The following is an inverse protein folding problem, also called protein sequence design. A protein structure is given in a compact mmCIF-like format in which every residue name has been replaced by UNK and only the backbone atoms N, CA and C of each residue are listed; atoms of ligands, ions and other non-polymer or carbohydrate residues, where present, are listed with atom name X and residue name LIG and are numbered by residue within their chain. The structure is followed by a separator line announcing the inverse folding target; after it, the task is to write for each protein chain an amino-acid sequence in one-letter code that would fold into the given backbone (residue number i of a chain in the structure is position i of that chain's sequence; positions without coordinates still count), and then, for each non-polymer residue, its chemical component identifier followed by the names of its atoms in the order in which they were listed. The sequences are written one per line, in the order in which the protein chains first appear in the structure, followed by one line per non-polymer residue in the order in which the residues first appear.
data_IF_748522431580
#
_entry.id   IF_748522431580
#
_cell.length_a   1.000
_cell.length_b   1.000
_cell.length_c   1.000
_cell.angle_alpha   90.00
_cell.angle_beta   90.00
_cell.angle_gamma   90.00
#
_symmetry.space_group_name_H-M   'P 1'
#
loop_
_entity.id
_entity.type
_entity.pdbx_description
1 polymer ?
#
# COMPACT_ATOMS: atom_id res chain seq x y z
N UNK A 1 -25.63 -22.15 29.56
CA UNK A 1 -24.96 -22.58 28.12
C UNK A 1 -23.10 -22.57 28.13
N UNK A 2 -23.01 -23.34 28.90
CA UNK A 2 -21.27 -23.70 28.83
C UNK A 2 -20.65 -24.98 28.56
N UNK A 3 -21.12 -26.11 27.37
CA UNK A 3 -21.17 -26.86 27.60
C UNK A 3 -21.50 -27.90 25.63
N UNK A 4 -21.23 -26.39 25.21
CA UNK A 4 -20.53 -27.42 23.76
C UNK A 4 -20.29 -26.46 22.82
N UNK A 5 -19.34 -26.30 23.29
CA UNK A 5 -17.52 -25.87 22.96
C UNK A 5 -16.93 -26.93 21.76
N UNK A 6 -17.52 -27.97 21.05
CA UNK A 6 -17.41 -28.35 19.76
C UNK A 6 -16.12 -28.45 20.11
N UNK A 7 -15.49 -29.98 20.42
CA UNK A 7 -14.54 -30.58 19.99
C UNK A 7 -13.86 -30.55 19.01
N UNK A 8 -13.16 -28.81 18.76
CA UNK A 8 -12.35 -28.94 17.21
C UNK A 8 -10.87 -30.01 17.49
N UNK A 9 -11.32 -30.90 16.26
CA UNK A 9 -10.31 -32.39 16.44
C UNK A 9 -8.99 -31.60 17.04
N UNK A 10 -8.79 -31.99 18.41
CA UNK A 10 -7.24 -31.41 19.17
C UNK A 10 -7.00 -32.43 18.20
N UNK A 11 -4.98 -31.46 17.74
CA UNK A 11 -3.83 -32.21 17.08
C UNK A 11 -4.16 -33.57 17.95
N UNK A 12 -3.98 -34.83 17.16
CA UNK A 12 -3.27 -35.69 18.31
C UNK A 12 -2.34 -35.91 19.78
N UNK A 13 -1.81 -35.06 19.82
CA UNK A 13 -0.85 -35.01 20.06
C UNK A 13 -0.78 -33.86 21.25
N UNK A 14 -1.85 -33.04 21.74
CA UNK A 14 -2.34 -32.44 22.36
C UNK A 14 -2.76 -33.16 23.74
N UNK A 15 -3.73 -34.07 23.85
CA UNK A 15 -3.39 -35.08 24.99
C UNK A 15 -2.06 -35.72 25.52
N UNK A 16 -0.94 -35.37 24.85
CA UNK A 16 0.26 -36.16 25.25
C UNK A 16 0.82 -35.23 25.96
N UNK A 17 1.21 -33.64 25.44
CA UNK A 17 1.51 -32.56 25.79
C UNK A 17 0.89 -32.32 27.37
N UNK A 18 -0.88 -32.37 27.41
CA UNK A 18 -1.44 -32.08 28.80
C UNK A 18 -0.82 -33.49 30.31
N UNK A 19 -0.63 -34.72 29.33
CA UNK A 19 0.15 -35.44 30.29
C UNK A 19 1.24 -34.75 30.94
N UNK A 20 2.41 -34.14 30.33
CA UNK A 20 3.65 -33.69 31.19
C UNK A 20 4.42 -33.54 29.91
N UNK A 21 5.55 -32.80 30.36
CA UNK A 21 6.56 -32.89 29.76
C UNK A 21 7.44 -34.50 29.57
N UNK A 22 7.70 -35.49 30.42
CA UNK A 22 7.72 -36.19 29.85
C UNK A 22 7.24 -37.21 28.84
N UNK A 23 6.32 -37.30 28.97
CA UNK A 23 5.58 -38.01 28.18
C UNK A 23 5.62 -37.29 26.37
N UNK A 24 5.75 -35.79 26.50
CA UNK A 24 5.62 -35.33 25.12
C UNK A 24 7.55 -35.51 25.14
N UNK A 25 8.42 -36.14 25.82
CA UNK A 25 9.53 -36.72 26.01
C UNK A 25 9.73 -38.13 24.98
N UNK A 26 8.82 -38.65 25.46
CA UNK A 26 8.89 -40.16 25.47
C UNK A 26 8.22 -40.38 23.79
N UNK A 27 6.93 -39.61 23.65
CA UNK A 27 6.49 -39.67 22.35
C UNK A 27 7.71 -39.09 21.32
N UNK A 28 8.16 -37.75 21.33
CA UNK A 28 9.36 -37.37 20.40
C UNK A 28 10.27 -38.36 20.23
N UNK A 29 10.74 -39.53 21.26
CA UNK A 29 11.94 -40.38 21.05
C UNK A 29 11.45 -41.10 20.60
N UNK A 30 10.10 -41.66 20.02
CA UNK A 30 9.56 -43.10 19.68
C UNK A 30 9.51 -42.08 18.14
N UNK A 31 9.59 -40.68 17.58
CA UNK A 31 9.24 -39.88 16.70
C UNK A 31 10.01 -38.90 16.05
N UNK A 32 11.33 -39.64 16.03
CA UNK A 32 12.46 -38.63 15.83
C UNK A 32 12.37 -37.96 14.17
N UNK A 33 11.54 -38.43 13.28
CA UNK A 33 11.45 -37.64 12.12
C UNK A 33 9.59 -36.88 11.83
N UNK A 34 8.92 -37.29 12.59
CA UNK A 34 8.04 -36.58 12.52
C UNK A 34 7.91 -35.12 13.42
N UNK A 35 7.84 -33.82 12.22
CA UNK A 35 8.05 -32.79 12.97
C UNK A 35 6.93 -32.53 13.99
N UNK A 36 7.30 -31.97 15.56
CA UNK A 36 6.02 -32.16 16.47
C UNK A 36 5.41 -30.60 16.54
N UNK A 37 4.27 -30.88 16.45
CA UNK A 37 3.44 -29.74 16.14
C UNK A 37 2.17 -30.09 17.17
N UNK A 38 2.16 -28.32 17.62
CA UNK A 38 0.77 -28.20 18.98
C UNK A 38 0.26 -27.14 18.52
N UNK A 39 -0.01 -26.37 16.97
CA UNK A 39 -0.65 -25.69 16.36
C UNK A 39 -1.86 -25.68 17.15
N UNK A 40 -2.40 -24.52 17.72
CA UNK A 40 -3.92 -24.61 18.14
C UNK A 40 -4.32 -25.62 19.11
N UNK A 41 -3.60 -26.45 19.49
CA UNK A 41 -3.92 -27.13 21.11
C UNK A 41 -4.32 -26.38 21.87
N UNK A 42 -5.22 -27.32 22.57
CA UNK A 42 -5.42 -26.54 23.95
C UNK A 42 -4.91 -27.41 24.59
N UNK A 43 -4.06 -26.30 25.62
CA UNK A 43 -2.78 -26.96 26.77
C UNK A 43 -3.43 -26.28 27.96
N UNK A 44 -4.24 -25.26 28.32
CA UNK A 44 -4.96 -25.30 29.22
C UNK A 44 -4.08 -25.33 30.59
N UNK A 45 -3.71 -25.07 31.59
CA UNK A 45 -3.19 -25.35 32.57
C UNK A 45 -2.03 -26.54 32.61
N UNK A 46 -1.57 -26.76 31.60
CA UNK A 46 -0.50 -27.71 31.29
C UNK A 46 0.66 -27.37 31.99
N UNK A 47 1.05 -28.85 32.94
CA UNK A 47 2.55 -28.90 33.16
C UNK A 47 3.74 -28.67 32.23
N UNK A 48 4.15 -28.02 31.67
CA UNK A 48 5.34 -28.08 30.22
C UNK A 48 6.58 -27.43 31.37
N UNK A 49 6.64 -27.74 32.51
CA UNK A 49 8.16 -27.62 33.12
C UNK A 49 9.01 -28.71 32.91
N UNK A 50 10.39 -28.20 32.32
CA UNK A 50 11.59 -28.83 32.25
C UNK A 50 11.10 -29.06 30.37
N UNK A 51 10.80 -29.08 29.49
CA UNK A 51 10.27 -29.34 28.55
C UNK A 51 11.12 -29.23 27.58
N UNK A 52 11.89 -30.38 26.81
CA UNK A 52 12.35 -29.45 25.57
C UNK A 52 11.18 -29.11 24.19
N UNK A 53 10.67 -27.91 24.05
CA UNK A 53 10.00 -27.64 22.57
C UNK A 53 10.61 -27.04 21.92
N UNK A 54 12.44 -27.40 21.62
CA UNK A 54 13.03 -26.84 20.85
C UNK A 54 12.11 -26.73 19.25
N UNK A 55 12.41 -25.48 18.38
CA UNK A 55 11.66 -25.54 17.16
C UNK A 55 9.72 -26.22 17.16
N UNK A 56 9.36 -26.72 18.56
CA UNK A 56 7.96 -26.67 18.35
C UNK A 56 6.99 -25.58 17.69
N UNK A 57 6.05 -25.84 16.83
CA UNK A 57 4.95 -24.95 16.19
C UNK A 57 3.61 -24.92 17.79
N UNK A 58 3.73 -24.13 18.19
CA UNK A 58 2.81 -23.74 19.26
C UNK A 58 1.46 -22.77 18.87
N UNK A 59 1.65 -22.36 17.27
CA UNK A 59 0.63 -21.44 16.63
C UNK A 59 -0.12 -21.36 16.87
N UNK A 60 -1.18 -20.46 17.71
CA UNK A 60 -2.45 -20.67 18.47
C UNK A 60 -3.02 -21.02 18.80
N UNK A 61 -2.38 -21.76 19.58
CA UNK A 61 -2.53 -23.11 21.11
C UNK A 61 -2.92 -21.88 22.11
N UNK A 62 -3.77 -22.33 23.06
CA UNK A 62 -3.99 -22.21 24.52
C UNK A 62 -3.58 -22.88 25.13
N UNK A 63 -2.60 -21.58 26.03
CA UNK A 63 -1.54 -21.70 27.16
C UNK A 63 -2.02 -20.82 28.15
N UNK A 64 -3.18 -20.89 28.52
CA UNK A 64 -4.05 -20.38 29.35
C UNK A 64 -3.64 -20.61 31.11
N UNK A 65 -2.55 -20.14 31.99
CA UNK A 65 -2.02 -20.79 33.36
C UNK A 65 -0.97 -21.91 33.17
N UNK A 66 -0.34 -21.96 31.96
CA UNK A 66 0.49 -23.30 31.91
C UNK A 66 1.85 -22.95 32.45
N UNK A 67 2.37 -23.89 33.02
CA UNK A 67 3.71 -24.26 33.22
C UNK A 67 4.93 -23.92 32.56
N UNK A 68 5.82 -23.64 32.19
CA UNK A 68 7.20 -23.11 31.62
C UNK A 68 8.13 -23.10 32.21
N UNK A 69 8.05 -23.18 33.56
CA UNK A 69 9.34 -23.61 34.40
C UNK A 69 10.84 -24.33 33.59
N UNK A 70 11.69 -23.88 33.83
CA UNK A 70 13.08 -24.33 32.92
C UNK A 70 12.82 -25.19 31.64
N UNK A 71 11.50 -24.62 30.87
CA UNK A 71 11.55 -25.02 29.67
C UNK A 71 12.20 -24.70 28.39
N UNK A 72 12.90 -25.49 27.38
CA UNK A 72 13.89 -24.76 26.06
C UNK A 72 12.77 -24.56 25.48
N UNK A 73 12.43 -23.50 24.95
CA UNK A 73 11.51 -22.45 23.84
C UNK A 73 12.54 -22.57 22.60
N UNK A 74 13.80 -22.49 22.48
CA UNK A 74 14.54 -22.35 21.60
C UNK A 74 13.87 -22.35 20.35
N UNK A 75 13.85 -21.30 18.94
CA UNK A 75 13.09 -21.44 18.00
C UNK A 75 11.80 -22.02 17.70
N UNK A 76 11.09 -21.99 19.05
CA UNK A 76 9.51 -22.54 19.41
C UNK A 76 8.62 -21.41 18.82
N UNK A 77 7.52 -21.59 17.82
CA UNK A 77 7.02 -20.40 17.22
C UNK A 77 5.51 -20.24 18.52
N UNK A 78 5.14 -19.04 18.96
CA UNK A 78 4.06 -19.21 19.97
C UNK A 78 3.43 -17.94 19.55
N UNK A 79 3.25 -18.05 17.64
CA UNK A 79 2.64 -16.89 17.12
C UNK A 79 0.99 -16.87 17.46
N UNK A 80 0.71 -16.01 17.71
CA UNK A 80 -1.22 -15.68 18.13
C UNK A 80 -1.67 -16.50 20.11
N UNK A 81 -0.81 -17.33 19.93
CA UNK A 81 -0.98 -18.32 21.30
C UNK A 81 -1.82 -17.26 22.28
N UNK A 82 -2.17 -18.22 22.83
CA UNK A 82 -3.25 -17.05 24.10
C UNK A 82 -2.22 -17.62 25.42
N UNK A 83 -2.00 -17.00 25.84
CA UNK A 83 -0.33 -17.44 27.43
C UNK A 83 -0.95 -16.88 28.92
N UNK A 84 -1.98 -16.49 28.84
CA UNK A 84 -2.97 -15.85 29.57
C UNK A 84 -2.61 -16.55 30.97
N UNK A 85 -1.73 -15.60 32.25
CA UNK A 85 -1.16 -16.03 33.72
C UNK A 85 -0.06 -17.45 33.22
N UNK A 86 -0.11 -17.25 31.70
CA UNK A 86 0.94 -19.00 32.16
C UNK A 86 2.76 -18.07 32.82
N UNK A 87 3.43 -19.18 33.13
CA UNK A 87 4.34 -19.20 33.78
C UNK A 87 5.65 -19.42 32.77
N UNK A 88 6.14 -18.16 31.98
CA UNK A 88 7.61 -18.55 31.73
C UNK A 88 8.86 -17.77 32.24
N UNK A 89 8.72 -17.54 33.12
CA UNK A 89 9.72 -16.65 34.37
C UNK A 89 11.03 -17.34 34.27
N UNK A 90 11.63 -18.97 33.89
CA UNK A 90 12.43 -19.39 34.19
C UNK A 90 12.71 -20.33 32.83
N UNK A 91 12.20 -19.32 32.07
CA UNK A 91 11.99 -20.36 30.30
C UNK A 91 13.17 -20.01 29.65
N UNK A 92 13.53 -21.13 29.14
CA UNK A 92 14.95 -20.53 27.85
C UNK A 92 15.06 -20.76 26.86
N UNK A 93 15.65 -19.45 25.85
CA UNK A 93 15.94 -19.53 24.97
C UNK A 93 14.68 -18.55 23.72
N UNK A 94 13.85 -18.00 25.07
CA UNK A 94 12.61 -17.26 24.43
C UNK A 94 12.90 -15.71 24.11
N UNK A 95 12.75 -15.70 23.17
CA UNK A 95 12.79 -14.33 21.89
C UNK A 95 11.50 -13.35 21.59
N UNK A 96 11.69 -12.36 21.55
CA UNK A 96 10.74 -11.41 21.60
C UNK A 96 9.57 -11.77 19.98
N UNK A 97 10.77 -11.91 19.00
CA UNK A 97 9.79 -12.21 17.79
C UNK A 97 8.94 -13.24 17.64
N UNK A 98 9.55 -14.40 18.65
CA UNK A 98 8.56 -15.72 19.08
C UNK A 98 7.00 -15.72 19.44
N UNK A 99 6.78 -14.35 19.96
CA UNK A 99 5.35 -13.84 20.66
C UNK A 99 4.71 -13.48 20.12
N UNK A 100 4.89 -12.77 18.52
CA UNK A 100 3.92 -12.29 17.73
C UNK A 100 2.41 -12.17 17.85
N UNK A 101 1.81 -11.42 18.01
CA UNK A 101 0.52 -11.96 18.08
C UNK A 101 0.26 -12.60 19.63
N UNK A 102 0.72 -12.64 20.24
CA UNK A 102 0.66 -13.52 21.32
C UNK A 102 -0.48 -13.03 22.27
N UNK A 103 -0.92 -13.35 23.12
CA UNK A 103 -2.13 -12.90 24.48
C UNK A 103 -1.39 -12.74 25.93
N UNK A 104 -0.35 -11.88 26.21
CA UNK A 104 0.49 -12.09 27.76
C UNK A 104 -0.16 -11.92 28.56
N UNK A 105 -1.79 -11.48 29.00
CA UNK A 105 -2.33 -11.14 30.12
C UNK A 105 -2.10 -11.72 31.19
N UNK A 106 -1.42 -11.32 32.62
CA UNK A 106 -0.90 -11.70 33.55
C UNK A 106 0.35 -13.07 32.96
N UNK A 107 0.68 -13.04 32.01
CA UNK A 107 1.82 -13.79 32.32
C UNK A 107 3.30 -13.35 32.83
N UNK A 108 3.88 -14.20 33.58
CA UNK A 108 5.31 -13.82 33.89
C UNK A 108 5.88 -14.32 32.98
N UNK A 109 6.94 -13.15 32.43
CA UNK A 109 7.85 -13.94 30.92
C UNK A 109 9.56 -13.73 31.83
N UNK A 110 10.55 -14.16 31.35
CA UNK A 110 11.93 -14.61 31.76
C UNK A 110 12.56 -12.76 31.21
N UNK A 111 13.75 -13.21 32.65
CA UNK A 111 14.49 -11.43 32.63
C UNK A 111 14.94 -10.89 31.56
N UNK A 112 15.39 -11.98 30.52
CA UNK A 112 16.35 -11.51 29.16
C UNK A 112 14.82 -11.03 28.09
N UNK A 113 13.66 -11.14 28.39
CA UNK A 113 12.68 -10.21 27.81
C UNK A 113 12.58 -9.00 28.71
N UNK A 114 13.02 -7.64 27.95
CA UNK A 114 12.49 -6.31 28.87
C UNK A 114 11.16 -5.89 28.26
N UNK A 115 9.97 -5.92 28.79
CA UNK A 115 8.98 -5.48 28.44
C UNK A 115 9.22 -4.28 28.11
N UNK A 116 9.90 -3.48 28.81
CA UNK A 116 10.09 -1.81 28.58
C UNK A 116 10.65 -1.84 27.13
N UNK A 117 11.17 -2.95 26.61
CA UNK A 117 11.79 -2.72 25.25
C UNK A 117 10.65 -2.47 24.25
N UNK A 118 9.73 -3.82 24.61
CA UNK A 118 8.80 -4.43 23.56
C UNK A 118 7.78 -3.46 23.42
N UNK A 119 7.30 -2.44 24.68
CA UNK A 119 6.60 -1.03 24.70
C UNK A 119 7.12 0.04 24.17
N UNK A 120 8.77 0.20 24.13
CA UNK A 120 9.59 0.98 23.28
C UNK A 120 9.41 0.61 21.75
N UNK A 121 9.45 -0.55 21.77
CA UNK A 121 9.49 -0.88 20.18
C UNK A 121 7.75 -0.54 19.57
N UNK A 122 7.09 -0.68 20.53
CA UNK A 122 5.13 -0.47 20.13
C UNK A 122 5.45 1.03 20.10
N UNK A 123 6.29 2.01 20.55
CA UNK A 123 5.82 3.54 20.59
C UNK A 123 6.71 4.25 19.53
N UNK A 124 7.78 3.46 19.16
CA UNK A 124 8.97 3.95 18.57
C UNK A 124 8.45 2.87 17.14
N UNK A 125 8.11 2.18 16.96
CA UNK A 125 7.50 1.52 15.49
C UNK A 125 6.08 2.69 15.58
N UNK A 126 5.38 2.91 15.93
CA UNK A 126 4.30 4.21 15.80
C UNK A 126 4.77 5.34 15.84
N UNK A 127 5.56 5.55 15.10
CA UNK A 127 6.02 7.34 14.69
C UNK A 127 4.98 7.89 13.95
N UNK A 128 3.13 7.40 14.42
CA UNK A 128 2.12 7.90 14.24
C UNK A 128 2.03 9.48 13.36
N UNK A 129 2.50 10.01 14.30
CA UNK A 129 2.82 11.54 14.47
C UNK A 129 3.83 11.76 12.28
N UNK A 130 4.57 10.91 12.39
CA UNK A 130 5.59 11.06 10.86
C UNK A 130 4.12 10.27 9.66
N UNK A 131 3.70 9.46 10.48
CA UNK A 131 2.78 8.39 8.74
C UNK A 131 1.83 9.38 8.56
N UNK A 132 0.89 10.11 10.13
CA UNK A 132 -0.12 11.08 10.08
C UNK A 132 0.34 12.11 9.23
N UNK A 133 1.29 13.39 9.59
CA UNK A 133 1.85 13.88 8.36
C UNK A 133 1.93 13.72 7.03
N UNK A 134 2.73 12.50 6.25
CA UNK A 134 2.81 12.06 5.26
C UNK A 134 1.11 11.89 5.04
N UNK A 135 0.43 11.47 5.01
CA UNK A 135 -0.81 10.91 5.15
C UNK A 135 -1.96 12.59 4.67
N UNK A 136 -1.69 13.28 5.42
CA UNK A 136 -2.18 14.25 5.78
C UNK A 136 -1.68 15.47 4.04
N UNK A 137 -0.60 14.76 4.07
CA UNK A 137 0.34 16.02 2.85
C UNK A 137 -0.27 15.29 1.02
N UNK A 138 -0.21 13.32 1.76
CA UNK A 138 -0.98 13.25 0.49
C UNK A 138 -2.56 13.23 0.51
N UNK A 139 -3.23 13.20 1.52
CA UNK A 139 -4.60 13.83 0.91
C UNK A 139 -4.64 15.53 0.54
N UNK A 140 -3.60 16.35 1.32
CA UNK A 140 -3.74 17.98 0.90
C UNK A 140 -3.02 17.67 -0.66
N UNK A 141 -2.23 17.04 -1.21
CA UNK A 141 -2.15 16.95 -3.07
C UNK A 141 -3.04 16.70 -3.49
N UNK A 142 -4.10 15.57 -3.23
CA UNK A 142 -4.82 14.70 -3.97
C UNK A 142 -6.11 15.88 -3.85
N UNK A 143 -6.24 16.51 -2.99
CA UNK A 143 -7.70 17.74 -2.96
C UNK A 143 -6.82 18.94 -3.48
N UNK A 144 -5.78 19.32 -4.25
CA UNK A 144 -4.91 20.02 -4.88
C UNK A 144 -5.37 20.14 -6.10
N UNK A 145 -5.00 18.48 -6.20
CA UNK A 145 -4.81 18.40 -7.74
C UNK A 145 -6.88 18.14 -8.19
N UNK A 146 -7.27 17.68 -7.25
CA UNK A 146 -8.83 17.55 -8.10
C UNK A 146 -9.45 19.47 -7.81
N UNK A 147 -9.19 20.53 -6.99
CA UNK A 147 -9.17 21.44 -7.23
C UNK A 147 -8.97 22.07 -8.43
N UNK A 148 -7.64 21.68 -9.08
CA UNK A 148 -6.95 22.44 -10.05
C UNK A 148 -7.89 21.70 -11.16
N UNK A 149 -8.21 20.24 -11.32
CA UNK A 149 -9.21 19.54 -12.24
C UNK A 149 -10.46 20.31 -12.26
N UNK A 150 -11.05 20.66 -11.14
CA UNK A 150 -12.45 21.36 -11.84
C UNK A 150 -12.17 23.01 -11.89
N UNK A 151 -11.07 23.82 -11.31
CA UNK A 151 -10.55 25.05 -11.72
C UNK A 151 -10.27 24.89 -13.40
N UNK A 152 -9.83 24.28 -13.74
CA UNK A 152 -9.22 24.23 -15.28
C UNK A 152 -10.16 23.76 -16.48
N UNK A 153 -10.59 25.09 -16.99
CA UNK A 153 -11.33 24.98 -18.06
C UNK A 153 -10.90 23.99 -19.32
N UNK A 154 -11.71 23.34 -20.78
CA UNK A 154 -11.31 22.49 -21.11
C UNK A 154 -10.13 23.75 -22.49
N UNK A 155 -10.48 25.16 -22.27
CA UNK A 155 -10.30 26.26 -23.36
C UNK A 155 -8.13 26.27 -22.74
N UNK A 156 -8.32 26.50 -21.52
CA UNK A 156 -6.86 26.64 -20.69
C UNK A 156 -6.07 25.27 -20.82
N UNK A 157 -6.99 24.19 -20.84
CA UNK A 157 -5.68 22.84 -21.08
C UNK A 157 -5.24 22.59 -22.66
N UNK A 158 -6.00 23.04 -23.71
CA UNK A 158 -6.11 23.02 -24.50
C UNK A 158 -4.66 24.43 -25.37
N UNK A 159 -5.05 25.14 -25.10
CA UNK A 159 -4.72 26.72 -25.73
C UNK A 159 -2.89 26.70 -25.08
N UNK A 160 -2.76 26.02 -23.91
CA UNK A 160 -1.46 25.64 -23.34
C UNK A 160 -1.08 27.18 -22.56
N UNK A 161 -2.02 28.27 -22.86
CA UNK A 161 -2.29 29.90 -22.25
C UNK A 161 -2.60 29.78 -20.86
N UNK A 162 -3.21 28.84 -20.46
CA UNK A 162 -3.92 28.62 -18.87
C UNK A 162 -2.60 28.94 -17.72
N UNK A 163 -2.41 30.00 -17.40
CA UNK A 163 -1.40 30.56 -16.08
C UNK A 163 -2.85 30.07 -15.07
N UNK A 164 -2.51 29.39 -14.22
CA UNK A 164 -3.37 28.79 -12.90
C UNK A 164 -2.43 29.60 -12.20
N UNK A 165 -3.35 30.21 -11.24
CA UNK A 165 -3.10 31.03 -10.24
C UNK A 165 -3.13 29.65 -9.25
N UNK A 166 -2.17 29.81 -8.59
CA UNK A 166 -2.02 28.81 -7.45
C UNK A 166 -2.46 29.42 -6.18
N UNK A 167 -3.62 29.24 -5.58
CA UNK A 167 -4.13 29.93 -4.42
C UNK A 167 -3.33 29.88 -3.35
N UNK A 168 -2.14 29.83 -2.99
CA UNK A 168 -1.99 29.09 -1.89
C UNK A 168 -0.17 29.63 -1.99
N UNK A 169 0.32 30.43 -3.21
CA UNK A 169 2.01 30.32 -3.44
C UNK A 169 1.53 31.41 -4.43
N UNK A 170 0.96 32.70 -5.09
CA UNK A 170 1.27 33.49 -5.43
C UNK A 170 2.16 32.96 -6.98
N UNK A 171 2.16 32.10 -7.60
CA UNK A 171 3.07 31.61 -8.53
C UNK A 171 2.22 31.45 -9.56
N UNK A 172 2.50 32.01 -10.68
CA UNK A 172 1.87 31.55 -12.31
C UNK A 172 2.72 30.67 -12.80
N UNK A 173 2.39 29.16 -12.64
CA UNK A 173 2.32 28.14 -13.37
C UNK A 173 1.66 27.70 -14.98
N UNK A 174 2.54 27.33 -15.69
CA UNK A 174 1.66 26.76 -16.83
C UNK A 174 1.05 25.78 -16.62
N UNK A 175 -0.13 25.43 -16.83
CA UNK A 175 -1.39 24.58 -16.58
C UNK A 175 -1.22 23.26 -16.78
N UNK A 176 0.17 22.62 -18.08
CA UNK A 176 0.40 21.97 -18.57
C UNK A 176 1.57 21.19 -17.29
N UNK A 177 2.64 22.30 -17.01
CA UNK A 177 3.69 21.39 -16.12
C UNK A 177 2.95 20.57 -14.65
N UNK A 178 2.13 21.22 -14.68
CA UNK A 178 1.38 20.82 -13.43
C UNK A 178 0.11 19.55 -13.63
N UNK A 179 -0.31 19.41 -14.80
CA UNK A 179 -1.30 18.06 -14.82
C UNK A 179 -0.27 17.45 -15.63
N UNK A 180 1.31 17.32 -16.11
CA UNK A 180 2.18 16.31 -16.11
C UNK A 180 3.33 16.19 -14.75
N UNK A 181 3.71 17.09 -13.83
CA UNK A 181 4.49 16.50 -12.76
C UNK A 181 3.49 16.04 -11.33
N UNK A 182 2.40 16.98 -11.48
CA UNK A 182 1.66 16.36 -9.98
C UNK A 182 1.09 15.36 -9.90
N UNK A 183 1.02 14.49 -11.10
CA UNK A 183 0.43 12.93 -10.86
C UNK A 183 1.69 12.00 -10.32
N UNK A 184 3.01 12.78 -10.69
CA UNK A 184 3.85 12.03 -10.44
C UNK A 184 5.02 12.30 -8.79
N UNK A 185 4.78 13.54 -8.64
CA UNK A 185 4.34 14.07 -7.34
C UNK A 185 3.85 13.41 -6.31
N UNK A 186 2.86 13.35 -6.89
CA UNK A 186 1.46 12.46 -5.76
C UNK A 186 2.15 11.15 -5.81
N UNK A 187 2.48 10.43 -7.17
CA UNK A 187 3.02 8.83 -6.85
C UNK A 187 4.20 9.06 -5.70
N UNK A 188 5.09 9.66 -5.72
CA UNK A 188 6.12 9.76 -4.95
C UNK A 188 5.77 9.64 -3.52
N UNK A 189 4.86 10.25 -3.25
CA UNK A 189 4.65 11.11 -2.02
C UNK A 189 3.41 9.95 -1.37
N UNK A 190 2.31 9.08 -2.40
CA UNK A 190 2.16 7.73 -1.69
C UNK A 190 3.05 6.53 -2.00
N UNK A 191 3.92 6.57 -2.62
CA UNK A 191 5.10 5.37 -2.18
C UNK A 191 5.86 5.39 -1.01
N UNK A 192 5.89 6.91 -1.05
CA UNK A 192 6.74 7.13 0.35
C UNK A 192 6.05 6.71 1.85
N UNK A 193 4.60 7.16 1.49
CA UNK A 193 3.53 6.39 3.17
C UNK A 193 3.51 5.35 3.00
N UNK A 194 3.54 4.32 1.74
CA UNK A 194 3.11 2.89 1.67
C UNK A 194 4.70 2.33 2.02
N UNK A 195 5.77 2.58 2.30
CA UNK A 195 7.21 2.07 2.78
C UNK A 195 6.98 2.67 4.23
N UNK A 196 6.61 3.82 4.09
CA UNK A 196 6.56 4.12 6.04
C UNK A 196 5.77 3.05 6.84
N UNK A 197 4.28 3.25 6.56
CA UNK A 197 3.36 2.02 6.89
C UNK A 197 3.35 0.37 7.05
N UNK A 198 4.97 0.30 5.74
CA UNK A 198 4.80 -1.22 5.43
C UNK A 198 5.95 -1.48 7.25
N UNK A 199 7.44 -0.26 6.90
CA UNK A 199 7.93 -0.55 8.40
C UNK A 199 7.18 -0.50 9.41
N UNK A 200 6.26 0.45 9.77
CA UNK A 200 5.27 0.16 11.10
C UNK A 200 4.82 -1.06 11.59
N UNK A 201 4.06 -1.45 10.27
CA UNK A 201 3.41 -2.15 10.27
C UNK A 201 4.29 -4.08 10.46
N UNK A 202 5.34 -3.88 9.84
CA UNK A 202 6.28 -5.47 10.24
C UNK A 202 7.03 -4.97 11.74
N UNK A 203 6.75 -3.63 12.67
CA UNK A 203 7.03 -3.72 13.74
C UNK A 203 6.54 -4.15 15.00
N UNK A 204 4.96 -3.96 14.63
CA UNK A 204 3.97 -3.97 15.59
C UNK A 204 3.35 -5.49 15.51
N UNK A 205 3.53 -5.66 13.94
CA UNK A 205 3.69 -7.46 13.87
C UNK A 205 4.50 -8.62 14.39
N UNK A 206 5.39 -7.96 14.84
CA UNK A 206 6.48 -8.61 15.78
C UNK A 206 6.53 -8.94 17.17
N UNK A 207 5.45 -8.06 17.63
CA UNK A 207 5.02 -7.58 18.40
C UNK A 207 3.87 -8.56 19.32
N UNK A 208 3.30 -8.99 20.61
CA UNK A 208 2.30 -9.42 21.26
C UNK A 208 1.49 -8.35 20.95
N UNK A 209 0.38 -9.38 20.59
CA UNK A 209 -1.22 -8.70 20.50
C UNK A 209 -1.52 -8.01 21.92
N UNK A 210 -1.37 -8.51 23.68
CA UNK A 210 -1.46 -7.86 24.41
C UNK A 210 -0.46 -8.28 25.37
N UNK A 211 0.01 -7.04 26.26
CA UNK A 211 1.26 -7.20 26.68
C UNK A 211 0.81 -7.70 28.33
N UNK A 212 1.47 -8.15 29.02
CA UNK A 212 1.41 -8.55 30.43
C UNK A 212 0.76 -7.73 31.22
N UNK A 213 0.73 -6.43 31.19
CA UNK A 213 0.04 -5.31 32.32
C UNK A 213 -1.88 -5.78 31.43
N UNK A 214 -2.00 -6.85 30.62
CA UNK A 214 -3.45 -6.39 29.86
C UNK A 214 -3.90 -5.59 28.91
N UNK A 215 -3.33 -4.65 28.90
CA UNK A 215 -3.35 -3.80 27.73
C UNK A 215 -3.18 -4.33 26.25
N UNK A 216 -3.78 -4.23 25.37
CA UNK A 216 -3.66 -4.41 23.47
C UNK A 216 -2.52 -3.65 23.29
N UNK A 217 -2.33 -4.15 22.19
CA UNK A 217 -1.11 -3.20 21.58
C UNK A 217 -1.49 -1.86 20.89
N UNK A 218 -3.21 -2.13 20.33
CA UNK A 218 -4.05 -0.97 19.54
C UNK A 218 -4.48 0.58 20.66
N UNK A 219 -4.01 0.21 21.95
CA UNK A 219 -4.01 0.64 23.06
C UNK A 219 -2.65 1.29 23.15
N UNK A 220 -1.97 0.69 23.39
CA UNK A 220 -0.03 1.30 23.53
C UNK A 220 0.65 1.97 22.38
N UNK A 221 -0.08 1.88 20.81
CA UNK A 221 -0.26 2.45 19.76
C UNK A 221 -1.19 3.26 19.53
N UNK A 222 -0.72 4.38 19.31
CA UNK A 222 -1.79 5.63 18.80
C UNK A 222 -2.72 5.51 18.00
N UNK A 223 -3.77 5.38 18.36
CA UNK A 223 -5.00 4.79 17.68
C UNK A 223 -5.39 5.88 16.25
N UNK A 224 -4.40 5.69 15.38
CA UNK A 224 -4.18 6.48 13.94
C UNK A 224 -5.50 5.55 13.13
N UNK A 225 -6.07 5.91 11.93
CA UNK A 225 -6.60 5.43 11.49
C UNK A 225 -6.36 4.18 10.64
N UNK A 226 -5.18 4.41 10.34
CA UNK A 226 -4.92 3.11 9.65
C UNK A 226 -4.82 1.59 10.39
N UNK A 227 -4.53 2.16 11.59
CA UNK A 227 -4.47 0.77 12.61
C UNK A 227 -5.74 0.03 12.76
N UNK A 228 -6.87 0.51 12.43
CA UNK A 228 -7.94 -0.43 12.36
C UNK A 228 -7.96 -1.29 11.69
N UNK A 229 -7.05 -1.63 10.27
CA UNK A 229 -6.78 -2.86 9.88
C UNK A 229 -5.76 -4.19 10.55
N UNK A 230 -5.38 -3.32 11.71
CA UNK A 230 -4.63 -4.49 12.69
C UNK A 230 -5.35 -5.11 13.63
N UNK A 231 -6.61 -4.14 13.96
CA UNK A 231 -7.65 -4.18 14.65
C UNK A 231 -8.33 -5.60 13.91
N UNK A 232 -8.28 -5.42 12.45
CA UNK A 232 -9.26 -6.59 11.58
C UNK A 232 -8.46 -8.00 12.03
N UNK A 233 -7.11 -7.92 12.00
CA UNK A 233 -6.89 -9.21 11.67
C UNK A 233 -6.80 -9.98 13.28
N UNK A 234 -6.48 -9.52 14.41
CA UNK A 234 -6.35 -10.04 15.84
C UNK A 234 -8.35 -9.77 16.49
N UNK A 235 -8.96 -10.85 15.81
CA UNK A 235 -9.77 -11.39 16.47
C UNK A 235 -10.22 -11.57 18.19
N UNK A 236 -9.27 -11.24 18.35
CA UNK A 236 -9.15 -11.06 20.18
C UNK A 236 -9.29 -9.85 20.98
N UNK A 237 -9.21 -8.70 19.94
CA UNK A 237 -8.71 -7.56 20.27
C UNK A 237 -10.62 -7.38 20.94
N UNK A 238 -10.49 -6.98 22.50
CA UNK A 238 -12.23 -6.89 22.31
C UNK A 238 -12.88 -6.02 22.76
N UNK A 239 -13.80 -5.79 21.91
CA UNK A 239 -14.87 -4.59 21.89
C UNK A 239 -14.91 -3.83 19.93
N UNK A 240 -15.79 -4.65 18.89
CA UNK A 240 -15.64 -4.03 17.57
C UNK A 240 -16.62 -2.58 18.49
N UNK A 241 -16.46 -1.34 18.15
CA UNK A 241 -16.93 -0.49 17.73
C UNK A 241 -18.42 -0.91 16.37
N UNK A 242 -19.68 0.06 16.51
CA UNK A 242 -20.44 -0.26 15.49
C UNK A 242 -19.93 0.67 14.27
N UNK A 243 -19.16 1.79 14.26
CA UNK A 243 -19.24 2.08 13.08
C UNK A 243 -17.81 1.70 12.43
N UNK A 244 -17.52 0.60 13.07
CA UNK A 244 -15.90 -0.06 12.43
C UNK A 244 -15.67 -0.44 10.98
N UNK A 245 -17.02 -1.13 10.41
CA UNK A 245 -16.65 -1.00 9.05
C UNK A 245 -16.83 0.02 8.55
N UNK A 246 -17.54 0.85 8.33
CA UNK A 246 -17.54 2.17 7.75
C UNK A 246 -15.94 3.04 7.85
N UNK A 247 -15.87 3.07 9.14
CA UNK A 247 -14.44 3.44 9.45
C UNK A 247 -12.81 2.66 8.82
N UNK A 248 -13.13 1.40 8.51
CA UNK A 248 -12.51 0.73 7.87
C UNK A 248 -12.14 0.85 6.29
N UNK A 249 -13.42 0.60 5.89
CA UNK A 249 -13.72 1.82 4.26
C UNK A 249 -13.05 2.81 3.77
N UNK A 250 -13.75 3.54 4.46
CA UNK A 250 -13.23 4.97 4.54
C UNK A 250 -11.66 4.47 4.58
N UNK A 251 -11.04 4.63 5.58
CA UNK A 251 -9.59 4.25 5.60
C UNK A 251 -8.80 3.37 4.38
N UNK A 252 -9.66 2.33 3.90
CA UNK A 252 -8.92 2.07 2.50
C UNK A 252 -9.17 2.43 1.07
N UNK A 253 -10.18 3.12 0.96
CA UNK A 253 -10.91 4.56 0.18
C UNK A 253 -9.39 5.92 0.29
N UNK A 254 -8.95 6.41 1.33
CA UNK A 254 -8.36 7.13 1.39
C UNK A 254 -6.69 6.80 1.36
N UNK A 255 -6.73 5.66 1.88
CA UNK A 255 -5.55 5.16 1.94
C UNK A 255 -4.36 3.90 0.80
N UNK A 256 -5.34 3.77 0.01
CA UNK A 256 -5.35 2.85 -0.94
C UNK A 256 -5.66 3.28 -2.39
N UNK A 257 -7.16 3.91 -2.37
CA UNK A 257 -8.22 4.42 -3.53
C UNK A 257 -7.64 5.99 -4.09
N UNK A 258 -7.44 6.60 -3.07
CA UNK A 258 -8.01 7.92 -3.47
C UNK A 258 -6.67 8.40 -4.17
N UNK A 259 -5.28 8.56 -4.14
CA UNK A 259 -4.40 8.58 -5.23
C UNK A 259 -4.94 8.32 -6.18
N UNK A 260 -5.13 6.64 -6.72
CA UNK A 260 -5.14 6.10 -8.26
C UNK A 260 -6.40 6.73 -8.41
N UNK A 261 -7.29 7.18 -7.55
CA UNK A 261 -8.64 7.75 -8.68
C UNK A 261 -7.95 9.46 -9.03
N UNK A 262 -7.28 9.85 -8.45
CA UNK A 262 -6.78 11.20 -8.85
C UNK A 262 -5.90 10.97 -9.71
N UNK A 263 -5.17 10.10 -9.78
CA UNK A 263 -4.10 10.33 -11.22
C UNK A 263 -4.84 9.87 -12.68
N UNK A 264 -5.60 9.04 -12.45
CA UNK A 264 -6.54 8.07 -13.22
C UNK A 264 -7.51 9.35 -13.87
N UNK A 265 -7.92 10.42 -12.81
CA UNK A 265 -8.88 11.40 -13.39
C UNK A 265 -7.95 12.47 -14.13
N UNK A 266 -6.77 13.05 -13.61
CA UNK A 266 -5.57 13.82 -14.86
C UNK A 266 -5.45 13.08 -15.82
N UNK A 267 -5.43 11.72 -15.53
CA UNK A 267 -5.09 11.12 -17.55
C UNK A 267 -6.35 11.26 -18.08
N UNK A 268 -7.42 11.07 -17.05
CA UNK A 268 -8.68 10.99 -18.37
C UNK A 268 -8.81 12.34 -18.65
N UNK A 269 -8.44 13.48 -17.92
CA UNK A 269 -8.80 14.95 -18.67
C UNK A 269 -7.37 15.32 -19.43
N UNK A 270 -6.33 14.80 -19.22
CA UNK A 270 -5.59 15.15 -20.35
C UNK A 270 -5.63 14.73 -21.76
N UNK A 271 -6.02 13.62 -21.54
CA UNK A 271 -6.64 12.46 -23.12
C UNK A 271 -7.66 13.17 -24.12
N UNK A 272 -7.97 14.24 -23.54
CA UNK A 272 -8.46 15.00 -24.08
C UNK A 272 -7.70 15.74 -24.97
N UNK A 273 -6.56 16.40 -24.98
CA UNK A 273 -6.03 16.78 -25.70
C UNK A 273 -5.57 16.04 -26.87
N UNK A 274 -5.36 15.05 -27.13
CA UNK A 274 -4.96 14.12 -28.22
C UNK A 274 -3.63 14.31 -27.88
N UNK A 275 -2.29 14.74 -27.47
CA UNK A 275 -1.03 14.81 -27.11
C UNK A 275 -1.02 12.83 -26.63
N UNK A 276 -0.20 12.13 -27.75
CA UNK A 276 0.19 10.93 -27.14
C UNK A 276 0.86 9.97 -26.43
N UNK A 277 2.19 11.18 -26.61
CA UNK A 277 3.32 11.43 -25.61
C UNK A 277 2.65 11.32 -23.90
N UNK A 278 2.35 12.48 -23.93
CA UNK A 278 1.73 13.15 -22.28
C UNK A 278 0.90 12.06 -21.82
N UNK A 279 0.00 11.14 -22.96
CA UNK A 279 -1.74 10.28 -22.29
C UNK A 279 -0.81 8.97 -22.10
N UNK A 280 0.40 8.47 -23.09
CA UNK A 280 0.82 7.25 -22.63
C UNK A 280 1.83 7.39 -21.00
N UNK A 281 2.02 8.49 -20.89
CA UNK A 281 3.16 8.72 -19.66
C UNK A 281 2.42 8.81 -18.57
N UNK A 282 1.30 9.01 -18.52
CA UNK A 282 -0.14 9.68 -17.58
C UNK A 282 -0.65 7.95 -17.58
N UNK A 283 -0.90 7.45 -18.58
CA UNK A 283 -1.31 5.94 -18.35
C UNK A 283 -0.18 4.68 -17.92
N UNK A 284 0.98 5.22 -18.20
CA UNK A 284 1.89 4.82 -17.24
C UNK A 284 1.77 4.89 -15.80
N UNK A 285 1.57 5.91 -15.47
CA UNK A 285 1.40 6.58 -14.14
C UNK A 285 0.16 5.87 -13.50
N UNK A 286 -0.35 5.96 -14.26
CA UNK A 286 -1.92 4.88 -13.46
C UNK A 286 -2.12 3.77 -12.86
N UNK A 287 -1.04 2.82 -13.90
CA UNK A 287 -0.50 1.54 -13.68
C UNK A 287 0.51 1.54 -12.35
N UNK A 288 1.05 2.21 -12.64
CA UNK A 288 2.37 2.20 -11.15
C UNK A 288 1.53 2.71 -9.87
N UNK A 289 0.83 3.42 -10.09
CA UNK A 289 -0.02 3.87 -8.64
C UNK A 289 -1.52 3.02 -8.42
N UNK A 290 -1.54 2.14 -9.01
CA UNK A 290 -2.28 1.03 -8.91
C UNK A 290 -1.32 -0.33 -8.32
N UNK A 291 -0.43 -0.65 -9.34
CA UNK A 291 0.49 -1.44 -8.69
C UNK A 291 1.33 -1.47 -7.47
N UNK A 292 1.53 -0.08 -7.04
CA UNK A 292 1.70 0.38 -5.77
C UNK A 292 0.97 -0.20 -4.43
N UNK A 293 -0.70 -0.04 -5.13
CA UNK A 293 -1.46 0.28 -3.84
C UNK A 293 -1.95 -0.84 -3.81
N UNK A 294 -1.98 -2.09 -5.10
CA UNK A 294 -2.09 -3.80 -5.16
C UNK A 294 -1.40 -4.08 -3.93
N UNK A 295 0.29 -4.35 -4.30
CA UNK A 295 1.16 -4.38 -3.68
C UNK A 295 1.26 -3.77 -2.47
N UNK A 296 1.17 -2.79 -2.37
CA UNK A 296 1.48 -2.56 -0.96
C UNK A 296 0.49 -3.28 0.12
N UNK A 297 -1.00 -3.27 -0.19
CA UNK A 297 -1.75 -3.84 0.49
C UNK A 297 -1.72 -5.17 0.65
N UNK A 298 -1.12 -5.77 -0.42
CA UNK A 298 -0.90 -7.42 0.12
C UNK A 298 0.23 -7.91 1.19
N UNK A 299 1.56 -6.87 0.72
CA UNK A 299 2.51 -6.52 1.84
C UNK A 299 2.23 -6.40 3.08
N UNK A 300 1.20 -5.39 3.62
CA UNK A 300 0.58 -5.01 3.99
C UNK A 300 -0.06 -6.00 5.35
N UNK A 301 -0.83 -6.96 4.29
CA UNK A 301 -1.64 -7.89 4.61
C UNK A 301 -0.64 -9.83 4.85
N UNK A 302 0.34 -9.13 4.01
CA UNK A 302 1.11 -10.34 4.32
C UNK A 302 2.20 -10.65 5.08
N UNK A 303 2.33 -9.32 6.04
CA UNK A 303 3.55 -8.84 7.24
C UNK A 303 2.73 -9.80 8.25
N UNK A 304 1.61 -9.57 8.71
CA UNK A 304 0.87 -10.70 9.63
C UNK A 304 0.32 -11.52 9.37
N UNK A 305 1.25 -12.11 8.36
CA UNK A 305 0.75 -13.48 7.86
C UNK A 305 1.95 -15.06 8.15
N UNK A 306 3.05 -14.08 7.36
CA UNK A 306 4.56 -14.62 7.81
C UNK A 306 5.89 -13.59 7.76
N UNK A 307 6.25 -13.82 8.80
CA UNK A 307 7.56 -13.21 9.07
C UNK A 307 8.35 -13.04 8.43
N UNK A 308 8.31 -12.85 6.74
CA UNK A 308 9.21 -12.98 5.78
C UNK A 308 9.00 -11.33 5.78
N UNK A 309 10.77 -11.23 5.25
CA UNK A 309 11.04 -9.65 5.42
C UNK A 309 10.61 -9.19 4.12
N UNK A 310 11.32 -7.82 3.98
CA UNK A 310 10.68 -6.69 2.68
C UNK A 310 11.38 -6.88 1.14
N UNK A 311 12.68 -7.72 1.36
CA UNK A 311 13.11 -7.54 0.06
C UNK A 311 12.55 -7.98 -1.29
N UNK A 312 11.86 -8.52 -1.29
CA UNK A 312 10.52 -8.98 -2.78
C UNK A 312 10.03 -7.37 -2.79
N UNK A 313 9.22 -6.66 -2.28
CA UNK A 313 7.99 -5.56 -2.51
C UNK A 313 9.14 -4.46 -3.18
N UNK A 314 10.45 -3.71 -2.11
CA UNK A 314 11.64 -3.13 -2.64
C UNK A 314 11.97 -3.55 -4.01
N UNK A 315 12.76 -4.80 -4.13
CA UNK A 315 12.87 -5.59 -5.47
C UNK A 315 11.80 -4.88 -6.62
N UNK A 316 10.60 -5.36 -6.21
CA UNK A 316 9.62 -5.43 -7.03
C UNK A 316 9.09 -3.90 -7.74
N UNK A 317 9.20 -3.13 -6.67
CA UNK A 317 9.23 -1.63 -6.96
C UNK A 317 9.92 -0.83 -7.41
N UNK A 318 11.21 -1.11 -6.77
CA UNK A 318 12.40 -0.77 -7.77
C UNK A 318 12.72 -0.88 -8.76
N UNK A 319 12.66 -2.34 -9.19
CA UNK A 319 12.30 -2.64 -10.72
C UNK A 319 11.20 -2.21 -11.48
N UNK A 320 10.38 -1.75 -10.67
CA UNK A 320 9.11 -1.14 -11.48
C UNK A 320 9.54 0.31 -12.12
N UNK A 321 10.08 1.11 -11.39
CA UNK A 321 10.68 2.36 -10.96
C UNK A 321 12.27 2.30 -12.11
N UNK A 322 12.56 1.55 -11.61
CA UNK A 322 13.98 1.46 -13.00
C UNK A 322 13.24 0.62 -14.39
N UNK A 323 11.96 0.07 -14.59
CA UNK A 323 11.81 -0.04 -15.91
C UNK A 323 10.81 1.29 -16.33
N UNK A 324 9.93 1.73 -15.58
CA UNK A 324 9.67 2.71 -15.98
C UNK A 324 10.73 4.53 -16.15
N UNK A 325 11.59 4.65 -15.65
CA UNK A 325 12.60 5.13 -15.65
C UNK A 325 13.40 4.88 -17.31
N UNK A 326 13.57 4.16 -17.57
CA UNK A 326 14.10 3.01 -18.49
C UNK A 326 13.12 2.94 -19.74
N UNK A 327 11.84 3.38 -19.52
CA UNK A 327 10.52 3.32 -20.40
C UNK A 327 10.82 5.01 -21.12
N UNK A 328 10.77 5.59 -19.85
CA UNK A 328 11.23 7.15 -19.81
C UNK A 328 11.55 7.92 -20.83
N UNK A 329 13.28 7.14 -20.40
CA UNK A 329 14.59 7.35 -21.32
C UNK A 329 14.67 6.98 -22.35
N UNK A 330 14.02 5.81 -22.90
CA UNK A 330 14.00 5.28 -24.41
C UNK A 330 12.85 5.98 -25.48
N UNK A 331 11.91 6.62 -24.59
CA UNK A 331 10.38 7.06 -25.27
C UNK A 331 11.51 8.41 -25.49
N UNK A 332 11.39 9.36 -24.56
CA UNK A 332 12.57 10.55 -24.72
C UNK A 332 13.57 10.45 -25.39
N UNK A 333 14.47 9.70 -25.65
CA UNK A 333 15.57 9.31 -26.83
C UNK A 333 14.58 8.82 -28.08
N UNK A 334 13.65 8.50 -28.08
CA UNK A 334 13.10 8.05 -29.17
C UNK A 334 12.49 8.85 -30.15
N UNK A 335 11.38 10.09 -29.39
CA UNK A 335 10.88 10.95 -29.54
C UNK A 335 11.15 12.36 -29.70
N UNK A 336 12.49 12.42 -29.53
CA UNK A 336 13.92 14.09 -29.65
C UNK A 336 14.23 13.81 -30.23
N UNK A 337 14.07 12.69 -31.63
CA UNK A 337 15.25 12.64 -32.72
C UNK A 337 16.54 12.66 -32.43
N UNK A 338 16.78 12.25 -31.75
CA UNK A 338 18.41 12.70 -30.93
C UNK A 338 19.24 10.97 -30.77
N UNK A 339 18.66 9.79 -30.80
CA UNK A 339 19.54 8.32 -30.86
C UNK A 339 18.60 7.41 -31.83
N UNK A 340 19.73 7.19 -32.44
CA UNK A 340 19.53 5.81 -34.00
C UNK A 340 19.46 4.68 -33.06
N UNK A 341 18.68 4.49 -32.10
CA UNK A 341 17.57 2.79 -31.56
C UNK A 341 16.55 2.93 -32.09
N UNK A 342 16.10 2.61 -33.17
CA UNK A 342 14.67 2.48 -33.97
C UNK A 342 14.52 1.03 -33.35
N UNK A 343 13.71 1.14 -32.14
CA UNK A 343 13.40 -0.34 -32.11
C UNK A 343 11.92 -0.86 -32.31
N UNK A 344 11.10 0.49 -33.12
CA UNK A 344 9.94 0.18 -33.70
C UNK A 344 10.20 1.52 -34.85
N UNK A 345 10.37 1.15 -35.86
CA UNK A 345 10.69 1.85 -36.95
C UNK A 345 9.02 2.29 -37.36
N UNK A 346 7.86 2.88 -36.34
CA UNK A 346 6.75 3.07 -36.67
C UNK A 346 6.71 4.91 -36.91
N UNK A 347 6.19 5.49 -38.03
CA UNK A 347 6.41 6.45 -38.89
C UNK A 347 5.15 6.80 -38.16
N UNK A 348 4.84 8.07 -37.62
CA UNK A 348 3.53 8.68 -37.06
C UNK A 348 3.20 9.56 -37.99
N UNK A 349 2.01 9.49 -39.36
CA UNK A 349 1.73 10.44 -39.98
C UNK A 349 0.19 10.47 -39.25
N UNK A 350 0.10 11.91 -38.98
CA UNK A 350 -0.74 12.53 -38.41
C UNK A 350 -2.09 12.32 -39.71
N UNK A 351 -3.19 11.16 -39.05
CA UNK A 351 -4.48 10.64 -40.16
C UNK A 351 -5.49 11.66 -39.04
N UNK A 352 -6.16 12.24 -40.15
CA UNK A 352 -7.15 12.81 -40.65
C UNK A 352 -8.31 12.13 -40.22
N UNK A 353 -9.56 12.66 -38.87
CA UNK A 353 -10.64 11.79 -38.64
C UNK A 353 -11.37 11.13 -39.99
N UNK A 354 -11.41 9.50 -40.40
CA UNK A 354 -11.80 9.24 -41.62
C UNK A 354 -12.97 8.80 -41.27
N UNK A 355 -14.09 8.22 -41.96
CA UNK A 355 -15.69 7.56 -41.87
C UNK A 355 -15.92 6.43 -40.85
N UNK A 356 -14.36 5.87 -40.44
CA UNK A 356 -14.81 5.01 -39.50
C UNK A 356 -14.81 5.37 -38.47
N UNK A 357 -14.72 6.59 -37.89
CA UNK A 357 -14.28 6.58 -36.39
C UNK A 357 -15.81 6.94 -35.64
N UNK A 358 -16.25 5.69 -35.23
CA UNK A 358 -17.50 5.52 -34.54
C UNK A 358 -18.34 6.15 -33.50
N UNK A 359 -17.79 7.55 -33.13
CA UNK A 359 -18.16 8.18 -32.08
C UNK A 359 -19.07 9.74 -32.22
N UNK A 360 -18.24 10.51 -33.29
CA UNK A 360 -18.68 11.61 -33.90
C UNK A 360 -19.83 11.78 -34.87
N UNK A 361 -20.84 12.67 -34.32
CA UNK A 361 -22.22 13.44 -34.78
C UNK A 361 -21.20 14.14 -35.83
N UNK A 362 -22.09 14.14 -37.22
CA UNK A 362 -21.67 14.72 -38.20
C UNK A 362 -21.14 16.26 -38.08
N UNK A 363 -21.90 16.81 -37.64
CA UNK A 363 -21.80 18.38 -37.12
C UNK A 363 -20.15 18.32 -36.20
N UNK A 364 -20.14 17.91 -35.06
CA UNK A 364 -19.03 17.75 -34.34
C UNK A 364 -17.60 17.69 -35.49
N UNK A 365 -18.01 16.06 -36.09
CA UNK A 365 -16.98 15.71 -37.55
C UNK A 365 -16.31 16.70 -38.24
N UNK A 366 -17.52 18.12 -38.88
CA UNK A 366 -16.96 19.16 -39.64
C UNK A 366 -16.24 20.24 -39.18
N UNK A 367 -16.50 20.00 -37.53
CA UNK A 367 -16.18 21.15 -36.98
C UNK A 367 -14.52 21.32 -36.91
N UNK A 368 -14.47 20.13 -35.98
CA UNK A 368 -13.05 19.40 -35.63
C UNK A 368 -12.10 19.40 -37.61
N UNK A 369 -12.56 18.93 -38.68
CA UNK A 369 -11.88 18.99 -39.93
C UNK A 369 -11.61 20.84 -39.83
N UNK A 370 -12.64 21.58 -40.10
CA UNK A 370 -12.51 23.11 -39.77
C UNK A 370 -11.34 23.40 -39.24
N UNK A 371 -11.36 22.91 -37.78
CA UNK A 371 -9.94 23.07 -37.04
C UNK A 371 -9.02 22.82 -37.49
N UNK A 372 -9.02 21.84 -37.92
CA UNK A 372 -7.51 21.07 -38.21
C UNK A 372 -7.05 22.33 -39.58
N UNK A 373 -7.75 22.56 -40.31
CA UNK A 373 -7.67 23.12 -41.87
C UNK A 373 -7.47 24.51 -41.76
N UNK A 374 -7.73 25.38 -40.30
CA UNK A 374 -7.69 26.42 -39.73
C UNK A 374 -6.43 26.50 -38.57
N UNK A 375 -5.87 25.79 -38.14
CA UNK A 375 -5.31 25.72 -37.39
C UNK A 375 -3.74 25.84 -37.48
N UNK A 376 -2.57 26.61 -37.58
CA UNK A 376 -1.22 26.30 -37.98
C UNK A 376 -0.73 24.80 -37.48
N UNK A 377 -1.27 24.32 -36.63
CA UNK A 377 -0.26 22.92 -36.12
C UNK A 377 -0.40 21.99 -37.44
N UNK A 378 -1.08 22.07 -38.48
CA UNK A 378 -1.02 21.21 -39.57
C UNK A 378 0.54 21.43 -40.19
N UNK A 379 1.02 20.74 -39.88
CA UNK A 379 2.59 19.58 -39.90
C UNK A 379 3.50 20.37 -39.35
N UNK A 380 3.69 19.52 -37.67
CA UNK A 380 5.25 19.78 -38.18
C UNK A 380 6.22 19.19 -38.76
N UNK A 381 6.45 20.03 -40.04
CA UNK A 381 7.68 19.26 -41.23
C UNK A 381 8.97 19.19 -40.35
N UNK A 382 9.17 18.10 -39.72
CA UNK A 382 10.62 17.67 -38.79
C UNK A 382 12.12 18.22 -39.65
N UNK A 383 12.00 19.49 -40.19
CA UNK A 383 12.90 20.03 -41.15
C UNK A 383 13.55 21.40 -40.33
N UNK A 384 13.17 21.25 -39.15
CA UNK A 384 13.85 22.83 -38.70
C UNK A 384 14.06 24.13 -38.81
N UNK A 385 12.53 24.36 -39.85
CA UNK A 385 12.11 25.89 -40.05
C UNK A 385 11.04 26.21 -38.52
N UNK A 386 11.83 27.10 -38.20
CA UNK A 386 10.67 27.70 -37.09
C UNK A 386 9.41 28.18 -37.56
N UNK A 387 8.23 28.07 -37.10
CA UNK A 387 7.25 28.33 -37.27
C UNK A 387 6.73 30.24 -36.91
N UNK A 388 5.77 30.64 -37.76
CA UNK A 388 5.97 31.95 -37.39
C UNK A 388 5.03 32.09 -36.37
N UNK A 389 5.17 33.27 -35.64
CA UNK A 389 4.76 33.63 -34.08
C UNK A 389 3.14 33.46 -34.60
N UNK A 390 2.90 32.89 -33.18
CA UNK A 390 0.87 32.83 -33.22
C UNK A 390 0.46 34.33 -33.39
N UNK A 391 -0.06 34.46 -34.68
CA UNK A 391 -0.80 35.69 -34.47
C UNK A 391 -2.04 36.33 -33.65
N UNK A 392 -2.40 37.14 -33.86
CA UNK A 392 -3.96 38.11 -33.21
C UNK A 392 -4.63 37.64 -33.95
N UNK A 393 -4.70 37.65 -35.00
CA UNK A 393 -6.05 37.18 -35.94
C UNK A 393 -5.84 35.68 -36.02
N UNK A 394 -5.01 34.61 -35.51
CA UNK A 394 -5.21 33.48 -35.32
C UNK A 394 -5.79 32.78 -34.45
N UNK A 395 -5.80 33.72 -33.22
CA UNK A 395 -6.23 33.80 -31.87
C UNK A 395 -7.74 34.37 -31.93
N UNK A 396 -8.31 35.08 -32.79
CA UNK A 396 -9.65 35.80 -32.65
C UNK A 396 -10.29 34.50 -33.73
N UNK A 397 -9.43 33.91 -34.85
CA UNK A 397 -9.90 32.78 -35.51
C UNK A 397 -10.36 31.59 -34.54
N UNK A 398 -9.95 31.16 -33.64
CA UNK A 398 -9.52 30.23 -32.20
C UNK A 398 -10.99 30.50 -31.80
N UNK A 399 -10.97 31.42 -30.93
CA UNK A 399 -12.30 32.52 -30.36
C UNK A 399 -13.43 31.97 -30.86
N UNK A 400 -13.44 32.43 -31.99
CA UNK A 400 -14.82 32.25 -32.96
C UNK A 400 -15.32 31.16 -33.09
N UNK A 401 -14.11 30.04 -33.80
CA UNK A 401 -14.57 28.49 -33.57
C UNK A 401 -15.21 27.71 -32.48
N UNK A 402 -14.59 28.30 -31.50
CA UNK A 402 -15.26 27.95 -30.34
C UNK A 402 -16.24 28.61 -29.29
N UNK A 403 -16.59 29.68 -30.13
CA UNK A 403 -18.14 29.99 -29.29
C UNK A 403 -19.19 29.10 -30.84
N UNK A 404 -18.11 28.57 -31.98
CA UNK A 404 -19.59 28.05 -32.66
C UNK A 404 -19.57 26.41 -32.32
N UNK A 405 -18.30 25.95 -31.33
CA UNK A 405 -18.31 24.37 -30.70
C UNK A 405 -19.29 24.66 -29.36
N UNK A 406 -19.83 25.92 -28.68
CA UNK A 406 -20.17 26.19 -27.63
C UNK A 406 -21.66 26.03 -28.24
N UNK A 407 -22.31 27.09 -29.00
CA UNK A 407 -23.54 26.63 -29.48
C UNK A 407 -24.26 25.30 -30.14
#
# INVERSE_FOLDING_TARGET
MLRFYRKATQPPLADVARRGADELARWRAEHPQEPLSLAGADLTEANLSGADLTGVDLSGAVLDGASFADARLHDAVLRGASLRRANLSAAEGLLPNQLAGADLTGASLPESISVARMEEAAKLGDNADHARMIFLWMLGGCAFVWLMLISTTQLQLLANDGVVHLPLFDVDAPSSVFFLAGPFLLIAVFYYMHVYMQRMWETLASLPAVFPDGEPIDRKAHGWMLLGLVRWRWKRLRGRPSMFLAQTALSLLLGWGLAPITVFAVWRRCAIRHEWNTSIMQALACALVVFVSLGSFDAAWSAFRRGKRLPKLLLRVGLSLCLLYFLQGVMYATFDGQSEWTLFNVNIEHHRPTDRTPKWGRSKRALVNRYYEQSPFATHDFKGLRDAPFTRADRDNLDTLLKEWRE
#
